data_IF_408578736007
#
_entry.id   IF_408578736007
#
_cell.length_a   1.000
_cell.length_b   1.000
_cell.length_c   1.000
_cell.angle_alpha   90.00
_cell.angle_beta   90.00
_cell.angle_gamma   90.00
#
_symmetry.space_group_name_H-M   'P 1'
#
loop_
_entity.id
_entity.type
_entity.pdbx_description
1 polymer ?
#
# COMPACT_ATOMS: atom_id res chain seq x y z
N UNK A 1 8.35 -11.37 -9.92
CA UNK A 1 8.05 -10.06 -10.51
C UNK A 1 9.44 -8.96 -10.29
N UNK A 2 8.74 -8.75 -9.63
CA UNK A 2 10.19 -7.29 -8.69
C UNK A 2 11.44 -8.54 -7.62
N UNK A 3 12.06 -9.38 -8.13
CA UNK A 3 13.04 -9.36 -7.15
C UNK A 3 14.05 -9.22 -6.42
N UNK A 4 14.46 -7.59 -6.69
CA UNK A 4 15.26 -6.39 -5.83
C UNK A 4 14.21 -5.86 -5.01
N UNK A 5 13.12 -5.80 -4.67
CA UNK A 5 12.44 -5.85 -3.43
C UNK A 5 12.76 -5.62 -2.61
N UNK A 6 13.15 -4.75 -2.14
CA UNK A 6 12.94 -4.57 -0.13
C UNK A 6 12.16 -3.92 0.76
N UNK A 7 11.58 -3.25 -0.14
CA UNK A 7 10.14 -2.34 0.84
C UNK A 7 8.95 -2.54 -0.25
N UNK A 8 7.78 -3.01 0.63
CA UNK A 8 6.38 -2.50 -0.14
C UNK A 8 5.50 -1.48 0.53
N UNK A 9 4.63 -1.07 -0.24
CA UNK A 9 3.87 -0.11 0.35
C UNK A 9 2.45 -1.00 -0.43
N UNK A 10 1.44 -1.61 0.54
CA UNK A 10 0.23 -1.85 0.20
C UNK A 10 -0.69 -0.71 0.38
N UNK A 11 -0.93 -0.36 -0.72
CA UNK A 11 -2.10 0.80 -0.10
C UNK A 11 -3.93 0.01 -0.62
N UNK A 12 -4.52 -0.02 0.65
CA UNK A 12 -5.68 -1.00 -0.04
C UNK A 12 -6.79 0.05 0.10
N UNK A 13 -8.39 -0.12 -0.15
CA UNK A 13 -9.21 0.78 0.40
C UNK A 13 -9.15 1.35 1.84
N UNK A 14 -9.26 0.40 2.90
CA UNK A 14 -9.31 0.74 4.07
C UNK A 14 -8.30 0.89 4.71
N UNK A 15 -6.91 0.32 4.19
CA UNK A 15 -5.86 0.01 4.87
C UNK A 15 -4.12 0.28 4.06
N UNK A 16 -3.32 0.39 4.69
CA UNK A 16 -1.89 0.82 4.45
C UNK A 16 -1.29 -0.01 5.06
N UNK A 17 -0.47 -0.52 4.60
CA UNK A 17 1.21 -1.37 4.97
C UNK A 17 2.23 -0.67 4.38
N UNK A 18 2.82 -0.84 5.10
CA UNK A 18 4.77 -0.49 4.86
C UNK A 18 5.37 -1.65 5.26
N UNK A 19 6.09 -2.74 4.55
CA UNK A 19 6.61 -3.73 4.68
C UNK A 19 8.20 -3.77 4.33
N UNK A 20 9.21 -3.76 5.34
CA UNK A 20 10.49 -4.38 4.70
C UNK A 20 10.54 -5.86 4.72
N UNK A 21 10.98 -6.09 3.74
CA UNK A 21 11.86 -7.02 3.32
C UNK A 21 13.12 -7.76 3.26
N UNK A 22 13.91 -8.92 3.59
CA UNK A 22 14.75 -9.36 3.01
C UNK A 22 15.32 -9.66 1.40
N UNK A 23 16.51 -10.00 1.06
CA UNK A 23 16.26 -10.82 -0.23
C UNK A 23 15.98 -11.92 -0.22
N UNK A 24 15.26 -12.71 0.57
CA UNK A 24 14.62 -14.05 0.92
C UNK A 24 13.21 -14.06 1.01
N UNK A 25 12.80 -12.80 0.60
CA UNK A 25 11.26 -12.18 1.26
C UNK A 25 11.08 -12.75 2.37
N UNK A 26 11.79 -12.38 3.53
CA UNK A 26 10.98 -12.69 4.74
C UNK A 26 10.79 -11.07 5.55
N UNK A 27 9.76 -11.09 6.01
CA UNK A 27 9.19 -9.68 6.69
C UNK A 27 10.22 -9.24 7.54
N UNK A 28 11.37 -8.31 7.66
CA UNK A 28 12.05 -7.93 8.28
C UNK A 28 11.80 -6.70 9.96
N UNK A 29 10.67 -5.75 9.04
CA UNK A 29 9.86 -4.67 9.90
C UNK A 29 8.74 -4.86 9.11
N UNK A 30 7.52 -3.83 9.47
CA UNK A 30 6.07 -4.17 9.68
C UNK A 30 5.25 -2.97 9.98
N UNK A 31 4.78 -1.73 9.39
CA UNK A 31 3.63 -0.35 9.72
C UNK A 31 2.26 -0.91 9.47
N UNK A 32 1.38 -0.52 10.20
CA UNK A 32 -0.08 -0.73 9.46
C UNK A 32 -0.91 0.78 9.74
N UNK A 33 -1.42 1.41 8.92
CA UNK A 33 -2.89 2.03 9.26
C UNK A 33 -3.86 1.45 8.77
N UNK A 34 -4.26 0.93 9.70
CA UNK A 34 -5.90 0.33 9.67
C UNK A 34 -7.09 1.16 10.15
N UNK A 35 -6.70 1.82 11.18
CA UNK A 35 -7.99 2.59 12.03
C UNK A 35 -8.33 3.89 11.36
N UNK A 36 -7.49 4.01 10.49
CA UNK A 36 -8.11 5.53 9.57
C UNK A 36 -8.04 5.30 8.76
N UNK A 37 -8.95 6.00 7.41
CA UNK A 37 -9.32 6.29 6.26
C UNK A 37 -8.64 7.34 5.50
N UNK A 38 -7.85 8.04 6.35
CA UNK A 38 -7.26 9.00 5.85
C UNK A 38 -5.50 8.60 5.30
N UNK A 39 -5.30 8.71 4.25
CA UNK A 39 -4.18 7.35 3.75
C UNK A 39 -4.47 6.31 3.25
N UNK A 40 -5.58 6.12 2.88
CA UNK A 40 -6.03 4.57 2.14
C UNK A 40 -6.95 5.07 1.11
N UNK A 41 -7.16 4.45 0.20
CA UNK A 41 -8.28 3.84 -0.98
C UNK A 41 -9.36 5.08 -0.70
N UNK A 42 -10.09 4.54 0.54
CA UNK A 42 -11.52 5.56 0.97
C UNK A 42 -11.49 6.95 1.30
N UNK A 43 -10.17 7.04 1.28
CA UNK A 43 -9.91 8.93 1.21
C UNK A 43 -10.26 9.52 -0.32
N UNK A 44 -9.07 8.82 -1.45
CA UNK A 44 -9.82 9.13 -2.61
C UNK A 44 -10.95 8.71 -3.27
N UNK A 45 -11.95 7.58 -2.57
CA UNK A 45 -13.43 7.71 -2.95
C UNK A 45 -14.15 8.62 -2.26
N UNK A 46 -13.80 8.83 -1.21
CA UNK A 46 -14.39 10.11 -0.14
C UNK A 46 -14.05 11.66 -1.37
N UNK A 47 -13.39 11.79 -1.99
CA UNK A 47 -13.38 12.59 -2.78
C UNK A 47 -13.56 12.71 -4.15
N UNK A 48 -13.48 11.51 -4.69
CA UNK A 48 -14.61 10.95 -5.78
C UNK A 48 -16.02 11.21 -5.53
N UNK A 49 -16.43 11.14 -4.49
CA UNK A 49 -17.74 11.65 -4.10
C UNK A 49 -18.12 12.90 -3.95
N UNK A 50 -17.31 13.31 -3.18
CA UNK A 50 -17.67 15.06 -2.95
C UNK A 50 -17.32 15.57 -4.57
N UNK A 51 -16.80 15.39 -5.21
CA UNK A 51 -16.43 16.41 -6.65
C UNK A 51 -17.13 15.65 -7.80
N UNK A 52 -18.31 14.74 -7.50
CA UNK A 52 -19.09 14.01 -8.35
C UNK A 52 -17.61 13.39 -10.15
N UNK A 53 -16.73 12.92 -9.42
CA UNK A 53 -15.72 12.60 -10.33
C UNK A 53 -15.65 10.75 -10.08
N UNK A 54 -15.97 10.27 -11.67
CA UNK A 54 -15.42 8.53 -11.08
C UNK A 54 -14.06 8.30 -10.38
N UNK A 55 -13.51 7.73 -9.83
CA UNK A 55 -12.62 7.10 -8.86
C UNK A 55 -11.07 7.02 -10.13
N UNK A 56 -11.52 6.40 -10.67
CA UNK A 56 -10.43 5.93 -12.15
C UNK A 56 -10.13 6.76 -12.56
N UNK A 57 -10.44 7.92 -12.79
CA UNK A 57 -10.15 9.83 -13.40
C UNK A 57 -9.29 10.48 -12.50
N UNK A 58 -9.53 10.15 -11.00
CA UNK A 58 -9.06 10.91 -10.02
C UNK A 58 -7.57 11.39 -10.13
N UNK A 59 -6.69 10.00 -10.73
CA UNK A 59 -5.50 10.37 -10.68
C UNK A 59 -5.10 11.15 -12.23
N UNK A 60 -5.18 10.71 -13.28
CA UNK A 60 -4.83 11.60 -14.57
C UNK A 60 -5.80 13.24 -14.71
N UNK A 61 -6.31 13.42 -13.62
CA UNK A 61 -7.13 14.45 -13.25
C UNK A 61 -5.62 15.28 -12.37
N UNK A 62 -5.52 14.63 -11.32
CA UNK A 62 -4.71 15.24 -10.21
C UNK A 62 -3.47 15.74 -11.27
N UNK A 63 -3.00 14.59 -12.10
CA UNK A 63 -1.76 15.09 -13.00
C UNK A 63 -1.46 16.51 -13.87
N UNK A 64 -3.03 16.61 -14.06
CA UNK A 64 -3.24 18.12 -14.79
C UNK A 64 -3.21 19.08 -13.74
N UNK A 65 -3.11 19.26 -12.82
CA UNK A 65 -2.83 20.37 -11.45
C UNK A 65 -1.72 21.34 -12.01
N UNK A 66 -2.22 22.71 -11.83
CA UNK A 66 -1.14 23.24 -11.85
C UNK A 66 -0.64 23.81 -10.22
N UNK A 67 -1.55 24.29 -9.73
CA UNK A 67 -0.68 24.30 -8.56
C UNK A 67 -1.37 23.44 -7.41
N UNK A 68 -1.09 22.24 -6.54
CA UNK A 68 -1.67 22.45 -5.16
C UNK A 68 -2.52 22.77 -4.40
N UNK A 69 -3.59 22.66 -3.87
CA UNK A 69 -4.24 22.95 -2.50
C UNK A 69 -3.58 22.47 -1.43
N UNK A 70 -3.79 23.10 -0.13
CA UNK A 70 -3.29 22.35 0.66
C UNK A 70 -4.33 21.54 1.36
N UNK A 71 -4.44 20.26 1.58
CA UNK A 71 -5.38 19.67 2.41
C UNK A 71 -4.73 19.52 3.74
N UNK A 72 -5.47 20.29 4.71
CA UNK A 72 -5.12 20.00 6.47
C UNK A 72 -5.41 18.74 6.97
N UNK A 73 -6.47 18.94 6.87
CA UNK A 73 -7.66 17.74 7.30
C UNK A 73 -7.08 16.27 7.34
N UNK A 74 -6.96 15.96 8.65
CA UNK A 74 -6.46 14.29 9.54
C UNK A 74 -7.66 13.09 9.08
N UNK A 75 -8.60 13.74 9.04
CA UNK A 75 -9.28 12.87 9.03
C UNK A 75 -10.60 12.92 7.98
N UNK A 76 -10.95 11.63 7.01
CA UNK A 76 -11.32 11.79 6.04
C UNK A 76 -13.03 12.20 5.92
N UNK A 77 -13.91 12.29 7.21
CA UNK A 77 -15.26 12.58 7.41
C UNK A 77 -14.84 14.32 7.32
N UNK A 78 -14.07 14.78 7.75
CA UNK A 78 -13.67 16.74 7.10
C UNK A 78 -13.26 16.58 6.30
N UNK A 79 -12.04 15.82 6.02
CA UNK A 79 -11.65 15.90 4.39
C UNK A 79 -12.67 16.61 3.15
N UNK A 80 -13.62 15.77 3.29
CA UNK A 80 -15.10 15.81 1.90
C UNK A 80 -15.28 17.30 2.24
N UNK A 81 -15.89 17.82 3.62
CA UNK A 81 -16.15 19.34 3.90
C UNK A 81 -14.99 20.58 3.24
N UNK A 82 -13.52 20.05 3.35
CA UNK A 82 -12.98 20.56 2.84
C UNK A 82 -12.49 20.84 1.59
N UNK A 83 -12.77 19.70 0.74
CA UNK A 83 -12.40 19.85 -0.56
C UNK A 83 -13.36 20.42 -1.18
N UNK A 84 -14.59 20.23 -0.61
CA UNK A 84 -16.05 21.38 -1.01
C UNK A 84 -15.96 22.79 -0.57
N UNK A 85 -15.07 23.29 0.65
CA UNK A 85 -14.78 24.11 1.34
C UNK A 85 -14.12 25.13 -0.14
N UNK A 86 -12.84 24.25 -0.57
CA UNK A 86 -11.90 24.42 -2.22
C UNK A 86 -12.56 24.65 -3.14
N UNK A 87 -13.68 23.93 -3.85
CA UNK A 87 -14.35 24.47 -4.87
C UNK A 87 -15.37 25.57 -4.05
N UNK A 88 -15.85 25.59 -3.46
CA UNK A 88 -16.47 27.11 -3.39
C UNK A 88 -15.94 27.74 -3.58
N UNK A 89 -14.52 27.94 -3.24
CA UNK A 89 -13.65 29.28 -2.78
C UNK A 89 -13.12 29.60 -5.10
N UNK A 90 -13.84 28.90 -5.85
CA UNK A 90 -13.16 28.90 -7.42
C UNK A 90 -11.86 27.89 -7.42
N UNK A 91 -11.24 27.32 -6.51
CA UNK A 91 -10.29 26.59 -7.09
C UNK A 91 -10.61 25.63 -8.35
N UNK A 92 -9.22 25.18 -9.26
CA UNK A 92 -9.66 24.01 -9.55
C UNK A 92 -9.94 22.61 -9.41
N UNK A 93 -10.65 22.01 -9.98
CA UNK A 93 -10.70 20.56 -9.24
C UNK A 93 -9.44 19.44 -9.50
N UNK A 94 -8.29 19.93 -10.30
CA UNK A 94 -7.39 19.22 -10.53
C UNK A 94 -6.37 19.75 -9.29
N UNK A 95 -6.15 21.25 -8.98
CA UNK A 95 -5.64 20.98 -8.10
C UNK A 95 -6.12 21.08 -6.36
N UNK A 96 -6.88 20.51 -6.05
CA UNK A 96 -8.29 20.25 -4.98
C UNK A 96 -7.57 18.68 -5.46
N UNK A 97 -8.10 17.98 -6.45
CA UNK A 97 -7.73 16.30 -6.55
C UNK A 97 -6.02 16.32 -6.19
N UNK A 98 -4.78 16.65 -6.83
CA UNK A 98 -3.67 17.10 -6.38
C UNK A 98 -2.80 17.35 -5.12
N UNK A 99 -3.80 18.50 -4.47
CA UNK A 99 -3.48 18.44 -2.82
C UNK A 99 -3.73 16.71 -2.37
N UNK A 100 -5.34 16.51 -2.57
CA UNK A 100 -5.43 14.81 -1.66
C UNK A 100 -4.58 13.92 -1.94
N UNK A 101 -4.20 13.60 -3.05
CA UNK A 101 -3.00 12.92 -3.24
C UNK A 101 -2.00 13.15 -2.80
N UNK A 102 -1.57 14.34 -2.66
CA UNK A 102 -0.60 14.42 -1.84
C UNK A 102 -0.60 14.63 -0.11
N UNK A 103 -1.80 15.18 0.34
CA UNK A 103 -2.33 14.29 1.55
C UNK A 103 -1.90 12.81 1.65
N UNK A 104 -2.63 12.24 1.24
CA UNK A 104 -2.14 10.88 1.15
C UNK A 104 -0.88 10.25 1.08
N UNK A 105 -0.23 10.54 0.21
CA UNK A 105 1.49 10.18 0.02
C UNK A 105 2.17 10.50 1.31
N UNK A 106 2.01 12.12 1.91
CA UNK A 106 2.40 12.06 3.00
C UNK A 106 2.72 11.17 4.28
N UNK A 107 1.66 11.18 4.37
CA UNK A 107 0.79 9.57 5.27
C UNK A 107 1.58 8.59 5.24
N UNK A 108 1.73 8.10 3.59
CA UNK A 108 2.16 6.49 3.59
C UNK A 108 3.63 7.24 4.06
N UNK A 109 4.67 7.94 3.68
CA UNK A 109 5.79 8.34 3.82
C UNK A 109 5.93 8.11 5.66
N UNK A 110 4.97 8.71 6.27
CA UNK A 110 5.30 8.30 7.70
C UNK A 110 4.80 6.85 7.65
N UNK A 111 4.50 6.15 7.05
CA UNK A 111 4.73 4.62 7.87
C UNK A 111 6.10 4.30 6.67
N UNK A 112 6.29 4.56 5.59
CA UNK A 112 7.08 3.91 4.96
C UNK A 112 8.71 4.28 5.83
N UNK A 113 8.88 5.34 6.09
CA UNK A 113 10.14 6.30 7.21
C UNK A 113 10.09 4.53 8.67
N UNK A 114 8.87 4.89 9.27
CA UNK A 114 8.74 4.15 10.22
C UNK A 114 9.18 2.72 9.90
N UNK A 115 8.94 1.68 8.95
CA UNK A 115 9.62 0.99 8.63
C UNK A 115 11.28 0.59 8.06
N UNK A 116 11.80 1.94 7.75
CA UNK A 116 12.73 1.95 7.08
C UNK A 116 12.71 1.89 5.26
N UNK A 117 12.96 3.05 4.54
CA UNK A 117 12.78 2.59 3.05
C UNK A 117 14.24 2.06 2.25
N UNK A 118 14.31 1.05 1.80
CA UNK A 118 15.17 0.48 1.07
C UNK A 118 14.83 -0.03 -0.21
N UNK A 119 15.78 0.25 -1.52
CA UNK A 119 15.76 0.19 -2.53
C UNK A 119 15.93 -1.55 -2.83
N UNK A 120 14.93 -2.15 -3.81
CA UNK A 120 13.95 -1.24 -4.79
C UNK A 120 12.34 -1.22 -3.75
N UNK A 121 11.84 0.08 -4.10
CA UNK A 121 10.36 -0.36 -3.48
C UNK A 121 8.96 -0.24 -4.36
N UNK A 122 8.10 -1.61 -4.29
CA UNK A 122 7.52 -1.74 -4.52
C UNK A 122 6.11 -1.34 -4.25
N UNK A 123 5.32 -0.69 -4.91
CA UNK A 123 3.98 -0.34 -4.72
C UNK A 123 2.51 -1.58 -4.93
N UNK A 124 1.98 -1.85 -4.10
CA UNK A 124 0.66 -2.94 -4.35
C UNK A 124 -0.67 -2.26 -3.53
N UNK A 125 -1.70 -3.37 -3.59
CA UNK A 125 -3.18 -3.05 -3.64
C UNK A 125 -3.75 -2.30 -4.61
N UNK A 126 -5.18 -2.21 -4.41
CA UNK A 126 -5.65 -1.40 -5.58
C UNK A 126 -5.73 0.06 -6.08
N UNK A 127 -4.72 1.05 -5.00
CA UNK A 127 -4.62 2.35 -5.19
C UNK A 127 -3.39 2.37 -5.98
N UNK A 128 -2.55 1.35 -5.81
CA UNK A 128 -1.33 1.38 -7.28
C UNK A 128 -1.63 1.13 -8.76
N UNK A 129 -2.97 0.84 -8.74
CA UNK A 129 -3.45 1.29 -10.15
C UNK A 129 -3.55 3.03 -10.66
N UNK A 130 -4.07 3.85 -9.16
CA UNK A 130 -4.06 5.71 -9.41
C UNK A 130 -2.58 5.76 -9.61
N UNK A 131 -2.58 6.74 -11.26
CA UNK A 131 -1.81 7.38 -11.01
C UNK A 131 -1.05 8.24 -10.78
N UNK A 132 -2.09 8.86 -10.54
CA UNK A 132 -1.82 10.51 -9.67
C UNK A 132 -0.97 10.01 -8.12
N UNK A 133 -1.63 8.75 -7.39
CA UNK A 133 -1.13 8.23 -6.51
C UNK A 133 0.90 7.45 -6.57
N UNK A 134 0.56 7.06 -7.89
CA UNK A 134 2.01 6.76 -8.33
C UNK A 134 3.29 7.44 -8.13
N UNK A 135 2.74 8.74 -9.13
CA UNK A 135 3.30 9.76 -9.33
C UNK A 135 4.18 10.83 -7.84
N UNK A 136 2.77 11.25 -6.82
CA UNK A 136 3.27 11.98 -5.78
C UNK A 136 3.76 10.89 -5.01
N UNK A 137 3.99 9.59 -4.80
CA UNK A 137 5.06 8.66 -4.04
C UNK A 137 6.35 8.33 -4.53
N UNK A 138 6.70 8.53 -6.00
CA UNK A 138 7.63 9.11 -6.77
C UNK A 138 8.48 10.06 -6.32
N UNK A 139 7.93 11.15 -6.24
CA UNK A 139 8.13 12.49 -6.13
C UNK A 139 8.76 12.40 -4.74
N UNK A 140 7.80 12.00 -3.74
CA UNK A 140 8.16 12.25 -2.36
C UNK A 140 9.42 11.22 -1.88
N UNK A 141 8.93 10.14 -2.31
CA UNK A 141 10.65 9.33 -2.47
C UNK A 141 11.68 9.62 -3.16
N UNK A 142 12.17 10.53 -3.85
CA UNK A 142 12.68 10.11 -4.99
C UNK A 142 13.33 9.79 -5.88
N UNK A 143 12.60 9.17 -6.17
CA UNK A 143 12.97 7.35 -6.84
C UNK A 143 12.10 6.78 -7.58
N UNK A 144 11.60 5.90 -8.54
CA UNK A 144 10.36 4.65 -8.86
C UNK A 144 10.17 3.76 -8.54
N UNK A 145 9.43 4.06 -8.06
CA UNK A 145 8.60 2.66 -7.42
C UNK A 145 8.41 1.65 -8.71
N UNK A 146 8.28 -0.01 -8.08
CA UNK A 146 7.79 -0.84 -8.81
C UNK A 146 6.61 -1.20 -9.06
N UNK A 147 6.03 -0.91 -10.14
CA UNK A 147 4.03 -1.44 -10.07
C UNK A 147 3.85 -1.91 -11.45
N UNK A 148 3.09 -2.78 -11.39
CA UNK A 148 2.45 -3.52 -12.79
C UNK A 148 1.13 -3.57 -12.42
N UNK A 149 0.47 -4.03 -13.74
CA UNK A 149 -0.74 -3.75 -14.04
C UNK A 149 -1.69 -4.76 -12.86
N UNK A 150 -0.80 -5.83 -12.11
CA UNK A 150 -1.22 -7.22 -11.18
C UNK A 150 -1.13 -6.76 -10.05
N UNK A 151 -0.19 -5.35 -9.57
CA UNK A 151 -0.18 -5.20 -8.37
C UNK A 151 -1.19 -4.96 -7.38
N UNK A 152 -2.66 -4.94 -7.52
CA UNK A 152 -3.28 -5.10 -7.26
C UNK A 152 -4.23 -6.73 -6.67
N UNK A 153 -3.54 -7.33 -7.08
CA UNK A 153 -4.03 -8.85 -7.11
C UNK A 153 -2.63 -9.53 -5.82
N UNK A 154 -1.69 -8.82 -5.58
CA UNK A 154 -0.88 -9.05 -4.92
C UNK A 154 -0.94 -9.96 -3.08
N UNK A 155 -1.42 -9.23 -2.66
CA UNK A 155 -1.90 -9.91 -1.85
C UNK A 155 -2.95 -11.11 -1.60
N UNK A 156 -3.98 -10.73 -2.64
CA UNK A 156 -4.32 -12.18 -2.92
C UNK A 156 -3.47 -13.85 -3.29
N UNK A 157 -2.35 -13.56 -4.40
CA UNK A 157 -1.68 -14.34 -4.98
C UNK A 157 -0.73 -15.09 -3.47
N UNK A 158 -0.32 -13.91 -2.79
CA UNK A 158 0.55 -14.19 -1.81
C UNK A 158 -0.20 -15.15 -0.72
N UNK A 159 -1.60 -14.57 -0.39
CA UNK A 159 -2.62 -15.84 0.58
C UNK A 159 -2.54 -17.32 -0.33
N UNK A 160 -2.53 -17.10 -1.30
CA UNK A 160 -2.98 -18.44 -2.42
C UNK A 160 -1.59 -19.53 -2.17
N UNK A 161 -0.51 -18.87 -2.61
CA UNK A 161 1.28 -18.99 -2.00
C UNK A 161 0.58 -19.82 -0.71
N UNK A 162 0.62 -19.23 0.03
CA UNK A 162 1.20 -19.70 1.65
C UNK A 162 -0.04 -20.51 1.82
N UNK A 163 -1.03 -20.78 1.50
CA UNK A 163 -2.24 -22.18 1.77
C UNK A 163 -1.47 -22.87 1.22
N UNK A 164 -1.37 -22.70 -0.42
CA UNK A 164 -0.83 -23.93 -1.01
C UNK A 164 0.84 -24.63 -0.56
N UNK A 165 1.53 -23.79 0.12
CA UNK A 165 2.92 -24.34 0.97
C UNK A 165 2.40 -25.11 2.31
N UNK A 166 1.30 -24.57 3.02
CA UNK A 166 0.78 -24.98 4.05
C UNK A 166 0.29 -26.69 3.66
N UNK A 167 -0.55 -26.84 2.38
CA UNK A 167 -1.16 -27.89 2.15
C UNK A 167 0.25 -28.86 1.87
N UNK A 168 1.05 -28.43 1.28
CA UNK A 168 2.32 -29.02 0.86
C UNK A 168 3.31 -29.85 2.30
N UNK A 169 3.14 -29.05 2.96
CA UNK A 169 4.06 -29.44 4.32
C UNK A 169 2.79 -30.41 4.73
N UNK A 170 2.12 -29.92 5.32
CA UNK A 170 0.89 -30.80 5.97
C UNK A 170 0.83 -32.15 5.11
N UNK A 171 1.01 -32.71 3.85
CA UNK A 171 1.03 -33.61 3.18
C UNK A 171 2.35 -34.42 3.10
N UNK A 172 3.49 -33.98 3.39
CA UNK A 172 4.80 -34.83 3.94
C UNK A 172 4.31 -35.63 5.36
N UNK A 173 5.09 -36.72 4.49
CA UNK A 173 4.64 -38.34 6.14
C UNK A 173 5.71 -37.32 7.40
N UNK A 174 5.08 -37.22 8.21
CA UNK A 174 6.00 -36.97 9.71
C UNK A 174 7.05 -38.16 9.36
N UNK A 175 8.32 -38.01 8.80
CA UNK A 175 8.89 -39.47 9.26
C UNK A 175 8.96 -39.65 10.64
N UNK A 176 9.00 -40.55 11.01
CA UNK A 176 8.99 -41.63 12.37
C UNK A 176 10.32 -41.31 12.88
N UNK A 177 10.67 -40.25 13.99
CA UNK A 177 12.07 -39.98 14.28
C UNK A 177 11.39 -40.52 15.69
N UNK A 178 11.44 -41.83 15.75
CA UNK A 178 11.18 -42.77 16.84
C UNK A 178 11.30 -44.01 16.83
N UNK A 179 12.77 -44.57 16.53
CA UNK A 179 12.63 -46.09 16.88
C UNK A 179 14.48 -45.91 16.89
N UNK A 180 15.38 -45.24 17.64
CA UNK A 180 16.85 -44.76 17.83
C UNK A 180 17.28 -44.84 19.07
N UNK A 181 16.29 -45.06 20.16
CA UNK A 181 16.19 -45.53 21.75
C UNK A 181 15.88 -47.02 22.43
N UNK A 182 15.74 -47.92 21.66
CA UNK A 182 16.28 -49.51 22.44
C UNK A 182 17.02 -50.10 21.65
N UNK A 183 18.36 -49.89 21.67
CA UNK A 183 18.89 -50.87 21.94
C UNK A 183 20.31 -50.65 22.56
N UNK A 184 19.96 -51.45 23.30
CA UNK A 184 21.70 -51.45 24.02
C UNK A 184 22.05 -51.10 25.60
N UNK A 185 21.70 -51.82 26.47
CA UNK A 185 22.22 -52.66 27.30
C UNK A 185 22.46 -53.99 28.08
N UNK A 186 23.32 -54.39 27.53
CA UNK A 186 23.85 -55.70 28.13
C UNK A 186 24.43 -55.74 29.07
N UNK A 187 23.65 -56.43 30.68
CA UNK A 187 24.53 -56.77 31.83
C UNK A 187 26.00 -56.17 32.32
#
# INVERSE_FOLDING_TARGET
MFPGTRTVLDMGGQDTKAIRIDPRGQVLDFCMNDKCAAGTGRFLQAAAVALEIPLGELGARALAAEKAVKITTTCTVFAESEVLSWLARGKKVEDILFGVHRSIGTRSMALLRRVGVESEVTFTGGVSRNVGMVAVLNEALNLQMNVSEESHFMGALGAALFALDHIRASRLPQGHAADAAKEGVPS
#
